data_IF_702173590153
#
_entry.id   IF_702173590153
#
_cell.length_a   1.000
_cell.length_b   1.000
_cell.length_c   1.000
_cell.angle_alpha   90.00
_cell.angle_beta   90.00
_cell.angle_gamma   90.00
#
_symmetry.space_group_name_H-M   'P 1'
#
loop_
_entity.id
_entity.type
_entity.pdbx_description
1 polymer ?
#
# COMPACT_ATOMS: atom_id res chain seq x y z
N UNK A 1 51.93 40.94 -13.23
CA UNK A 1 50.65 40.80 -13.92
C UNK A 1 50.35 39.40 -14.19
N UNK A 2 48.74 38.87 -13.87
CA UNK A 2 48.78 37.62 -13.50
C UNK A 2 48.68 36.45 -15.10
N UNK A 3 49.03 35.10 -14.92
CA UNK A 3 48.66 34.24 -15.67
C UNK A 3 47.71 33.41 -15.33
N UNK A 4 46.29 33.50 -16.42
CA UNK A 4 45.55 33.12 -16.29
C UNK A 4 45.48 31.67 -16.44
N UNK A 5 45.06 30.98 -15.48
CA UNK A 5 45.17 29.09 -15.92
C UNK A 5 43.74 29.00 -15.68
N UNK A 6 43.45 28.57 -17.32
CA UNK A 6 42.34 28.17 -17.31
C UNK A 6 41.88 26.56 -17.28
N UNK A 7 40.79 26.70 -15.78
CA UNK A 7 40.40 24.81 -15.16
C UNK A 7 39.27 24.45 -16.70
N UNK A 8 40.19 23.54 -16.93
CA UNK A 8 39.40 22.52 -18.21
C UNK A 8 38.48 21.94 -16.84
N UNK A 9 36.89 21.65 -17.49
CA UNK A 9 36.10 21.03 -16.56
C UNK A 9 36.54 19.66 -16.69
N UNK A 10 36.56 19.17 -15.35
CA UNK A 10 36.95 17.56 -15.55
C UNK A 10 35.86 16.77 -15.67
N UNK A 11 35.96 15.95 -16.50
CA UNK A 11 34.37 15.51 -17.15
C UNK A 11 34.21 14.16 -15.89
N UNK A 12 32.67 14.42 -14.87
CA UNK A 12 32.77 13.21 -14.04
C UNK A 12 33.34 11.97 -14.22
N UNK A 13 33.56 11.02 -13.44
CA UNK A 13 34.41 9.87 -13.56
C UNK A 13 32.94 8.95 -14.43
N UNK A 14 33.38 8.39 -15.49
CA UNK A 14 32.52 7.12 -16.49
C UNK A 14 32.09 6.08 -14.75
N UNK A 15 30.68 6.28 -14.46
CA UNK A 15 30.53 5.64 -13.71
C UNK A 15 30.12 4.16 -14.00
N UNK A 16 30.84 3.24 -13.34
CA UNK A 16 31.28 1.70 -13.88
C UNK A 16 29.27 1.32 -14.00
N UNK A 17 28.74 1.40 -15.09
CA UNK A 17 26.97 1.20 -14.57
C UNK A 17 27.17 -0.15 -15.03
N UNK A 18 28.13 -1.17 -15.57
CA UNK A 18 28.55 -2.79 -14.96
C UNK A 18 28.50 -3.29 -13.37
N UNK A 19 29.34 -2.56 -12.88
CA UNK A 19 29.54 -2.74 -11.45
C UNK A 19 27.96 -2.43 -10.65
N UNK A 20 27.33 -1.14 -10.82
CA UNK A 20 26.41 -0.99 -10.28
C UNK A 20 25.19 -1.56 -10.60
N UNK A 21 25.43 -2.73 -11.80
CA UNK A 21 24.05 -3.45 -12.29
C UNK A 21 24.24 -4.84 -11.68
N UNK A 22 25.45 -5.45 -11.42
CA UNK A 22 25.65 -6.57 -10.23
C UNK A 22 25.68 -6.26 -8.77
N UNK A 23 25.78 -5.37 -8.46
CA UNK A 23 25.63 -4.79 -6.86
C UNK A 23 23.69 -4.56 -7.15
N UNK A 24 23.25 -4.46 -7.90
CA UNK A 24 21.77 -4.58 -7.93
C UNK A 24 21.12 -6.02 -8.05
N UNK A 25 21.73 -6.76 -9.20
CA UNK A 25 21.40 -7.97 -9.22
C UNK A 25 21.81 -8.44 -8.22
N UNK A 26 23.19 -8.69 -7.01
CA UNK A 26 22.97 -9.11 -5.88
C UNK A 26 22.15 -9.02 -4.77
N UNK A 27 21.88 -7.54 -5.06
CA UNK A 27 20.88 -6.81 -3.72
C UNK A 27 19.58 -7.28 -3.86
N UNK A 28 18.90 -7.76 -5.26
CA UNK A 28 17.56 -8.18 -5.38
C UNK A 28 17.52 -9.86 -5.40
N UNK A 29 18.86 -10.21 -5.31
CA UNK A 29 18.84 -11.53 -4.94
C UNK A 29 18.79 -11.91 -3.72
N UNK A 30 20.09 -11.38 -2.99
CA UNK A 30 19.81 -11.48 -1.54
C UNK A 30 18.76 -10.77 -0.52
N UNK A 31 17.79 -10.16 -1.08
CA UNK A 31 16.57 -9.69 -0.52
C UNK A 31 15.48 -11.12 -1.07
N UNK A 32 15.10 -11.68 -2.05
CA UNK A 32 14.60 -12.89 -2.53
C UNK A 32 15.20 -14.36 -1.33
N UNK A 33 16.14 -14.14 -1.39
CA UNK A 33 16.88 -15.21 0.13
C UNK A 33 16.65 -15.16 1.11
N UNK A 34 16.13 -14.15 1.60
CA UNK A 34 16.05 -13.29 3.00
C UNK A 34 14.44 -13.78 3.43
N UNK A 35 13.55 -13.77 2.29
CA UNK A 35 12.50 -13.96 1.73
C UNK A 35 11.72 -15.51 1.71
N UNK A 36 12.90 -16.51 1.93
CA UNK A 36 12.31 -17.94 2.33
C UNK A 36 12.46 -19.07 1.26
N UNK A 37 13.14 -17.38 -0.37
CA UNK A 37 13.41 -18.79 -1.77
C UNK A 37 14.97 -19.08 -1.21
N UNK A 38 14.98 -20.06 -2.29
CA UNK A 38 16.29 -20.67 -2.09
C UNK A 38 17.33 -19.23 -3.24
N UNK A 39 18.21 -19.38 -2.81
CA UNK A 39 19.56 -18.72 -3.68
C UNK A 39 19.18 -19.03 -5.78
N UNK A 40 19.26 -19.76 -5.47
CA UNK A 40 19.27 -20.25 -7.21
C UNK A 40 17.48 -19.79 -7.85
N UNK A 41 16.22 -19.57 -7.41
CA UNK A 41 15.44 -19.24 -7.37
C UNK A 41 15.20 -18.33 -7.66
N UNK A 42 16.49 -17.23 -6.71
CA UNK A 42 16.59 -15.50 -6.68
C UNK A 42 16.74 -15.21 -7.84
N UNK A 43 17.78 -15.94 -8.06
CA UNK A 43 18.90 -15.63 -9.34
C UNK A 43 18.15 -15.74 -10.12
N UNK A 44 17.73 -16.54 -10.62
CA UNK A 44 16.62 -17.25 -11.76
C UNK A 44 15.50 -16.13 -12.12
N UNK A 45 14.98 -15.96 -11.19
CA UNK A 45 14.05 -14.91 -11.14
C UNK A 45 14.30 -13.58 -11.20
N UNK A 46 15.69 -12.62 -10.62
CA UNK A 46 16.21 -11.53 -11.04
C UNK A 46 16.71 -11.69 -12.38
N UNK A 47 17.27 -12.72 -13.01
CA UNK A 47 17.81 -12.71 -14.34
C UNK A 47 16.48 -12.89 -15.47
N UNK A 48 15.39 -13.51 -15.00
CA UNK A 48 14.08 -13.37 -15.64
C UNK A 48 13.55 -12.09 -15.96
N UNK A 49 13.13 -11.63 -15.12
CA UNK A 49 12.98 -9.75 -14.86
C UNK A 49 14.31 -9.00 -15.83
N UNK A 50 15.29 -9.17 -15.52
CA UNK A 50 16.39 -8.63 -16.59
C UNK A 50 16.23 -8.44 -17.78
N UNK A 51 16.21 -10.10 -18.02
CA UNK A 51 15.70 -10.56 -19.54
C UNK A 51 14.86 -10.28 -20.36
N UNK A 52 13.39 -9.58 -19.73
CA UNK A 52 12.46 -9.66 -19.80
C UNK A 52 12.44 -8.07 -20.38
N UNK A 53 13.43 -7.28 -19.88
CA UNK A 53 13.75 -5.82 -20.11
C UNK A 53 12.87 -4.93 -18.98
N UNK A 54 12.89 -5.50 -17.84
CA UNK A 54 12.29 -4.70 -16.65
C UNK A 54 13.51 -3.95 -16.12
N UNK A 55 13.65 -2.76 -15.89
CA UNK A 55 14.41 -2.07 -15.88
C UNK A 55 14.95 -2.52 -14.12
N UNK A 56 15.73 -2.34 -13.81
CA UNK A 56 16.28 -3.06 -12.66
C UNK A 56 15.67 -2.07 -11.19
N UNK A 57 15.71 -0.76 -11.62
CA UNK A 57 15.10 -0.09 -10.95
C UNK A 57 13.81 -0.05 -10.50
N UNK A 58 12.94 -0.47 -11.45
CA UNK A 58 11.46 -0.96 -11.14
C UNK A 58 11.46 -2.19 -10.45
N UNK A 59 12.21 -2.93 -10.50
CA UNK A 59 12.44 -3.71 -9.35
C UNK A 59 12.56 -3.32 -7.95
N UNK A 60 13.41 -2.75 -8.16
CA UNK A 60 13.73 -2.03 -6.77
C UNK A 60 12.99 -1.25 -6.34
N UNK A 61 12.46 -0.47 -6.95
CA UNK A 61 10.77 0.15 -6.70
C UNK A 61 9.92 -0.73 -5.83
N UNK A 62 9.51 -1.62 -6.46
CA UNK A 62 9.11 -2.87 -6.14
C UNK A 62 8.68 -3.04 -4.75
N UNK A 63 10.12 -3.80 -4.81
CA UNK A 63 10.53 -3.92 -3.17
C UNK A 63 10.47 -2.94 -2.30
N UNK A 64 11.35 -1.29 -2.77
CA UNK A 64 11.13 -0.66 -1.48
C UNK A 64 9.36 -0.11 -1.04
N UNK A 65 8.99 -0.01 -2.15
CA UNK A 65 7.19 0.39 -1.84
C UNK A 65 6.14 -0.62 -1.21
N UNK A 66 6.81 -2.19 -1.65
CA UNK A 66 6.32 -3.30 -0.49
C UNK A 66 6.89 -3.35 0.57
N UNK A 67 8.26 -2.77 0.77
CA UNK A 67 8.71 -2.45 2.09
C UNK A 67 8.14 -1.53 3.26
N UNK A 68 8.48 -0.52 2.93
CA UNK A 68 6.89 0.78 3.16
C UNK A 68 5.80 0.58 3.46
N UNK A 69 5.09 -0.14 2.73
CA UNK A 69 4.11 -0.56 3.03
C UNK A 69 3.81 -1.51 4.03
N UNK A 70 4.35 -3.08 4.04
CA UNK A 70 4.74 -3.92 4.97
C UNK A 70 5.19 -3.67 6.52
N UNK A 71 5.92 -2.19 5.99
CA UNK A 71 6.41 -1.58 7.66
C UNK A 71 5.45 -1.18 8.17
N UNK A 72 4.40 -0.51 7.05
CA UNK A 72 3.39 0.70 8.47
C UNK A 72 1.84 0.65 8.25
N UNK A 73 1.76 -0.83 6.75
CA UNK A 73 0.33 -0.99 7.21
C UNK A 73 -0.61 -0.72 8.44
N UNK A 74 -0.06 -0.90 9.22
CA UNK A 74 -0.89 -0.80 10.60
C UNK A 74 -1.83 0.85 11.35
N UNK A 75 -1.06 1.66 10.11
CA UNK A 75 -1.75 2.95 9.15
C UNK A 75 -2.66 3.40 9.03
N UNK A 76 -2.95 2.68 8.20
CA UNK A 76 -3.73 2.22 7.00
C UNK A 76 -5.13 2.77 7.79
N UNK A 77 -6.03 3.81 7.25
CA UNK A 77 -7.09 4.33 7.52
C UNK A 77 -8.14 3.61 7.76
N UNK A 78 -8.11 2.64 6.73
CA UNK A 78 -9.40 1.40 7.13
C UNK A 78 -8.78 0.34 8.15
N UNK A 79 -8.98 0.70 9.50
CA UNK A 79 -8.91 -0.38 10.23
C UNK A 79 -7.48 -1.52 10.21
N UNK A 80 -6.28 -0.74 9.43
CA UNK A 80 -4.97 -1.15 8.95
C UNK A 80 -4.38 -2.17 10.65
N UNK A 81 -4.48 -1.38 11.60
CA UNK A 81 -4.51 -2.04 12.80
C UNK A 81 -4.72 -3.07 13.25
N UNK A 82 -6.18 -3.25 12.54
CA UNK A 82 -6.42 -4.84 12.53
C UNK A 82 -5.75 -5.72 12.03
N UNK A 83 -5.28 -5.37 10.64
CA UNK A 83 -5.32 -6.29 10.03
C UNK A 83 -3.46 -7.48 10.22
N UNK A 84 -3.60 -8.62 10.12
CA UNK A 84 -2.62 -9.35 9.85
C UNK A 84 -1.74 -9.00 8.75
N UNK A 85 -0.51 -9.71 8.72
CA UNK A 85 0.31 -9.18 7.44
C UNK A 85 -0.40 -9.85 6.48
N UNK A 86 -0.48 -10.81 6.28
CA UNK A 86 -1.19 -11.81 5.09
C UNK A 86 -2.10 -11.09 4.53
N UNK A 87 -2.82 -10.40 4.92
CA UNK A 87 -4.21 -9.79 4.89
C UNK A 87 -3.80 -8.08 4.31
N UNK A 88 -2.47 -7.52 4.25
CA UNK A 88 -1.61 -6.23 4.60
C UNK A 88 -1.34 -6.54 2.78
N UNK A 89 -0.77 -7.86 2.61
CA UNK A 89 -0.01 -8.12 2.03
C UNK A 89 -0.85 -8.61 0.61
N UNK A 90 -2.17 -9.14 0.89
CA UNK A 90 -3.30 -9.32 -0.50
C UNK A 90 -3.78 -7.36 -0.63
N UNK A 91 -4.01 -6.78 0.48
CA UNK A 91 -4.29 -5.50 -0.65
C UNK A 91 -3.27 -4.95 -1.35
N UNK A 92 -2.79 -4.89 -0.82
CA UNK A 92 -1.01 -4.04 -1.84
C UNK A 92 -0.86 -4.79 -2.86
N UNK A 93 -0.96 -6.25 -3.03
CA UNK A 93 -0.46 -7.19 -4.55
C UNK A 93 -2.13 -6.66 -5.34
N UNK A 94 -3.40 -6.30 -4.58
CA UNK A 94 -4.56 -6.30 -5.13
C UNK A 94 -4.24 -4.59 -5.70
N UNK A 95 -4.38 -3.80 -5.15
CA UNK A 95 -4.11 -2.43 -5.54
C UNK A 95 -3.06 -2.58 -6.82
N UNK A 96 -1.69 -2.91 -6.50
CA UNK A 96 -0.68 -2.65 -7.68
C UNK A 96 -1.39 -3.38 -8.84
N UNK A 97 -2.30 -4.48 -8.85
CA UNK A 97 -2.46 -5.50 -9.86
C UNK A 97 -3.73 -4.74 -10.47
N UNK A 98 -4.60 -3.91 -10.57
CA UNK A 98 -5.05 -2.88 -10.72
C UNK A 98 -4.77 -1.63 -11.36
N UNK A 99 -3.86 -0.80 -10.62
CA UNK A 99 -3.02 0.53 -10.84
C UNK A 99 -1.59 0.48 -11.83
N UNK A 100 -1.33 -0.67 -11.06
CA UNK A 100 0.05 -0.56 -11.26
C UNK A 100 0.55 0.22 -10.15
N UNK A 101 2.19 -0.20 -9.92
CA UNK A 101 2.80 -0.01 -8.64
C UNK A 101 3.07 2.00 -8.45
N UNK A 102 3.30 2.65 -9.17
CA UNK A 102 3.72 4.02 -8.81
C UNK A 102 2.39 4.34 -8.60
N UNK A 103 1.31 4.41 -8.96
CA UNK A 103 0.31 4.56 -9.02
C UNK A 103 -0.59 3.95 -7.40
N UNK A 104 -0.19 2.98 -7.22
CA UNK A 104 -0.58 2.47 -5.49
C UNK A 104 0.08 3.10 -4.51
N UNK A 105 1.37 3.39 -4.34
CA UNK A 105 2.68 4.24 -4.08
C UNK A 105 1.86 5.48 -3.58
N UNK A 106 1.92 6.64 -5.16
CA UNK A 106 1.18 7.79 -5.01
C UNK A 106 0.22 7.58 -4.23
N UNK A 107 -1.17 7.05 -4.16
CA UNK A 107 -2.46 7.27 -3.53
C UNK A 107 -2.29 6.67 -2.33
N UNK A 108 -1.32 5.32 -1.45
CA UNK A 108 -1.25 5.06 -0.35
C UNK A 108 -0.52 6.41 0.34
N UNK A 109 0.27 7.28 -0.10
CA UNK A 109 1.11 8.37 0.24
C UNK A 109 0.50 9.58 0.42
N UNK A 110 -0.77 9.41 -0.64
CA UNK A 110 -1.75 10.36 -0.59
C UNK A 110 -2.85 10.79 0.04
N UNK A 111 -3.24 9.54 0.61
CA UNK A 111 -4.49 9.42 0.99
C UNK A 111 -4.35 10.17 2.28
N UNK A 112 -5.63 11.17 2.28
CA UNK A 112 -5.97 12.02 3.14
C UNK A 112 -7.68 12.08 3.43
N UNK A 113 -8.12 12.36 4.58
CA UNK A 113 -9.22 12.15 5.11
C UNK A 113 -9.83 13.92 4.47
N UNK A 114 -11.20 13.49 3.53
CA UNK A 114 -11.41 14.49 3.08
C UNK A 114 -11.10 15.23 1.56
N UNK A 115 -12.04 15.48 0.69
CA UNK A 115 -11.80 16.20 -0.75
C UNK A 115 -10.94 15.21 -1.42
N UNK A 116 -10.50 13.39 -1.42
CA UNK A 116 -10.06 12.84 -2.39
C UNK A 116 -11.63 12.46 -3.48
N UNK A 117 -11.11 12.17 -4.68
CA UNK A 117 -12.59 11.55 -6.12
C UNK A 117 -12.61 10.45 -5.60
N UNK A 118 -13.44 10.24 -6.09
CA UNK A 118 -14.36 9.15 -5.36
C UNK A 118 -13.65 7.71 -6.14
N UNK A 119 -13.21 7.70 -7.09
CA UNK A 119 -12.14 6.64 -7.97
C UNK A 119 -11.53 6.25 -7.08
N UNK A 120 -10.51 7.18 -6.18
CA UNK A 120 -9.20 6.93 -5.85
C UNK A 120 -9.91 6.82 -3.95
N UNK A 121 -10.55 7.06 -3.91
CA UNK A 121 -11.50 6.23 -2.54
C UNK A 121 -11.52 5.44 -2.75
N UNK A 122 -12.61 4.77 -3.59
CA UNK A 122 -13.00 3.20 -4.18
C UNK A 122 -11.49 2.47 -4.21
N UNK A 123 -10.30 2.91 -4.86
CA UNK A 123 -9.40 2.46 -4.96
C UNK A 123 -8.36 2.13 -3.71
N UNK A 124 -8.92 3.13 -2.49
CA UNK A 124 -7.81 2.84 -1.56
C UNK A 124 -9.18 1.66 -0.15
N UNK A 125 -10.51 1.25 -0.92
CA UNK A 125 -10.67 0.32 0.54
C UNK A 125 -11.26 -0.22 -0.13
N UNK A 126 -11.81 -0.61 -1.91
CA UNK A 126 -12.09 -1.78 -2.46
C UNK A 126 -11.65 -2.92 -2.10
N UNK A 127 -9.64 -2.78 -2.19
CA UNK A 127 -9.02 -4.06 -2.07
C UNK A 127 -8.93 -4.31 -0.44
N UNK A 128 -9.52 -4.00 0.40
CA UNK A 128 -9.52 -4.42 1.61
C UNK A 128 -10.78 -4.94 1.75
N UNK A 129 -11.45 -4.37 1.31
CA UNK A 129 -12.75 -5.53 1.67
C UNK A 129 -12.88 -6.72 1.23
N UNK A 130 -11.90 -6.87 -0.50
CA UNK A 130 -11.58 -8.16 -1.13
C UNK A 130 -10.55 -9.11 -0.04
N UNK A 131 -9.94 -8.41 0.63
CA UNK A 131 -9.01 -9.00 1.29
C UNK A 131 -9.65 -9.95 2.68
N UNK A 132 -10.10 -8.74 3.33
CA UNK A 132 -10.66 -8.76 4.51
C UNK A 132 -12.28 -9.05 4.85
N UNK A 133 -12.61 -9.46 5.86
CA UNK A 133 -14.11 -9.62 6.47
C UNK A 133 -14.09 -8.20 7.07
N UNK A 134 -14.17 -7.42 6.15
CA UNK A 134 -14.50 -5.88 7.04
C UNK A 134 -15.28 -5.56 7.90
N UNK A 135 -16.82 -6.26 7.67
CA UNK A 135 -17.77 -6.06 8.36
C UNK A 135 -17.35 -6.91 9.59
N UNK A 136 -17.21 -7.93 10.02
CA UNK A 136 -16.15 -8.64 11.06
C UNK A 136 -15.56 -8.03 12.09
N UNK A 137 -14.29 -6.81 10.98
CA UNK A 137 -13.16 -5.96 11.59
C UNK A 137 -13.82 -4.86 12.64
N UNK A 138 -15.27 -4.14 11.25
CA UNK A 138 -15.94 -3.44 12.29
C UNK A 138 -16.16 -3.15 13.52
N UNK A 139 -16.97 -4.86 13.48
CA UNK A 139 -17.82 -5.66 14.57
C UNK A 139 -16.44 -5.27 15.99
N UNK A 140 -15.39 -6.00 15.28
CA UNK A 140 -14.33 -6.34 16.69
C UNK A 140 -13.92 -4.81 17.12
N UNK A 141 -13.86 -4.06 15.95
CA UNK A 141 -13.19 -2.86 16.66
C UNK A 141 -13.86 -2.42 17.42
N UNK A 142 -15.89 -2.43 17.20
CA UNK A 142 -16.80 -1.27 17.93
C UNK A 142 -16.54 -2.20 19.60
N UNK A 143 -16.43 -4.03 19.76
CA UNK A 143 -16.20 -4.01 20.93
C UNK A 143 -14.98 -4.07 21.64
N UNK A 144 -13.69 -3.64 20.84
CA UNK A 144 -12.33 -3.50 21.22
C UNK A 144 -12.88 -1.95 22.27
N UNK A 145 -13.45 -1.06 21.78
CA UNK A 145 -14.09 0.55 21.82
C UNK A 145 -14.78 0.56 22.84
N UNK A 146 -15.16 -0.57 23.51
CA UNK A 146 -16.35 -0.45 24.38
C UNK A 146 -17.80 0.08 24.05
N UNK A 147 -18.19 0.71 23.01
CA UNK A 147 -19.43 0.84 22.46
C UNK A 147 -20.59 0.07 23.50
N UNK A 148 -21.48 1.01 24.50
CA UNK A 148 -22.35 0.81 25.52
C UNK A 148 -23.29 -0.05 24.63
N UNK A 149 -23.49 -0.51 23.45
CA UNK A 149 -24.69 -0.99 22.69
C UNK A 149 -23.77 -2.31 22.18
N UNK A 150 -24.67 -3.20 21.72
CA UNK A 150 -24.35 -4.26 21.48
C UNK A 150 -24.09 -4.72 19.70
N UNK A 151 -22.40 -4.60 19.17
CA UNK A 151 -22.17 -4.44 18.40
C UNK A 151 -23.18 -5.28 17.06
N UNK A 152 -23.57 -6.72 17.32
CA UNK A 152 -24.25 -7.35 16.63
C UNK A 152 -25.40 -6.86 16.04
N UNK A 153 -26.04 -6.50 17.30
CA UNK A 153 -27.06 -5.70 17.15
C UNK A 153 -27.41 -4.20 16.10
N UNK A 154 -26.43 -3.52 16.26
CA UNK A 154 -25.97 -2.40 15.48
C UNK A 154 -26.18 -2.79 14.42
N UNK A 155 -24.98 -4.10 13.69
CA UNK A 155 -24.77 -4.00 12.50
C UNK A 155 -25.77 -5.41 12.10
N UNK A 156 -26.59 -5.35 12.46
CA UNK A 156 -27.47 -6.77 11.95
C UNK A 156 -27.82 -6.84 10.94
N UNK A 157 -28.43 -5.48 10.09
CA UNK A 157 -28.58 -5.48 8.69
C UNK A 157 -27.78 -4.61 7.87
N UNK A 158 -26.52 -4.05 8.16
CA UNK A 158 -25.32 -3.56 7.85
C UNK A 158 -25.15 -4.35 7.01
N UNK A 159 -25.01 -4.39 5.18
CA UNK A 159 -24.03 -5.08 4.45
C UNK A 159 -22.46 -4.36 4.58
N UNK A 160 -21.29 -5.25 3.82
CA UNK A 160 -20.03 -4.61 4.17
C UNK A 160 -20.03 -4.14 2.59
N UNK A 161 -21.20 -3.86 1.84
CA UNK A 161 -20.79 -2.53 1.08
C UNK A 161 -21.35 -1.54 1.23
N UNK A 162 -22.38 -1.33 2.10
CA UNK A 162 -22.40 -0.09 3.47
C UNK A 162 -21.30 0.11 3.52
N UNK A 163 -20.71 -0.87 4.32
CA UNK A 163 -19.09 -0.30 5.58
C UNK A 163 -18.11 0.32 4.14
N UNK A 164 -17.90 -0.20 2.93
CA UNK A 164 -17.20 0.13 2.33
C UNK A 164 -17.67 1.81 1.65
N UNK A 165 -19.05 1.75 1.48
CA UNK A 165 -19.60 3.03 1.57
C UNK A 165 -19.12 4.49 2.15
N UNK A 166 -19.36 3.94 3.76
CA UNK A 166 -18.58 4.64 4.65
C UNK A 166 -17.37 4.43 5.02
N UNK A 167 -16.36 4.12 4.44
CA UNK A 167 -14.92 4.58 4.44
C UNK A 167 -14.63 5.35 3.24
N UNK A 168 -15.21 5.16 1.93
CA UNK A 168 -15.08 5.71 0.81
C UNK A 168 -15.55 7.06 0.86
N UNK A 169 -16.91 7.68 1.81
CA UNK A 169 -17.34 8.79 2.16
C UNK A 169 -16.31 9.51 3.18
N UNK A 170 -15.12 8.68 4.31
CA UNK A 170 -14.51 9.18 4.52
C UNK A 170 -13.63 9.95 4.23
N UNK A 171 -12.97 9.32 2.88
CA UNK A 171 -12.21 9.78 1.79
C UNK A 171 -12.69 11.09 1.05
N UNK A 172 -13.81 10.79 0.62
CA UNK A 172 -14.37 12.04 -0.38
C UNK A 172 -14.64 13.01 0.26
N UNK A 173 -15.52 12.74 1.05
CA UNK A 173 -16.46 13.98 2.12
C UNK A 173 -15.94 13.96 3.66
N UNK A 174 -14.96 13.42 4.39
CA UNK A 174 -14.60 13.47 5.65
C UNK A 174 -15.40 12.45 6.55
N UNK A 175 -14.77 13.04 8.01
CA UNK A 175 -15.80 12.14 8.87
C UNK A 175 -16.97 12.57 9.15
N UNK A 176 -17.56 13.56 8.80
CA UNK A 176 -19.29 14.24 8.44
C UNK A 176 -19.67 13.59 7.65
N UNK A 177 -19.00 12.90 6.47
CA UNK A 177 -19.83 12.01 5.07
C UNK A 177 -19.39 10.39 5.79
N UNK A 178 -18.50 9.63 6.07
CA UNK A 178 -18.21 8.57 7.00
C UNK A 178 -19.69 8.58 7.98
N UNK A 179 -20.19 9.95 9.50
CA UNK A 179 -21.03 9.70 10.14
C UNK A 179 -22.39 9.93 9.44
N UNK A 180 -22.54 10.63 8.72
CA UNK A 180 -23.69 10.72 7.74
C UNK A 180 -24.03 8.66 7.32
N UNK A 181 -23.22 8.72 6.57
CA UNK A 181 -24.04 7.04 6.29
C UNK A 181 -23.66 5.87 6.91
N UNK A 182 -22.85 5.94 8.23
CA UNK A 182 -23.17 5.29 9.50
C UNK A 182 -24.17 5.48 10.34
N UNK A 183 -24.56 6.18 10.55
CA UNK A 183 -25.88 6.18 11.42
C UNK A 183 -27.10 6.38 10.57
N UNK A 184 -27.34 6.35 9.41
CA UNK A 184 -28.06 6.24 8.73
C UNK A 184 -28.35 4.11 8.40
N UNK A 185 -27.17 3.88 8.57
CA UNK A 185 -27.14 2.50 7.88
C UNK A 185 -27.43 1.28 9.37
N UNK A 186 -26.99 1.81 10.50
CA UNK A 186 -26.93 1.10 11.73
C UNK A 186 -28.05 1.09 12.16
N UNK A 187 -28.31 -0.08 12.96
CA UNK A 187 -29.70 -0.38 13.85
C UNK A 187 -29.80 0.55 15.48
N UNK A 188 -30.50 2.01 15.09
CA UNK A 188 -30.53 2.74 16.07
C UNK A 188 -31.78 2.10 17.30
N UNK A 189 -32.04 0.92 17.15
CA UNK A 189 -32.82 0.62 18.28
C UNK A 189 -32.15 -0.70 19.06
N UNK A 190 -31.17 -0.77 18.96
CA UNK A 190 -30.44 -1.22 19.59
C UNK A 190 -29.95 -0.03 21.30
#
# INVERSE_FOLDING_TARGET
>A
FSATTTLTPSDPPEEDWEEIGEDLRSGAVEILIERGMSPEEAEIAVDQNLAEGVDASVVEDQFKIWEDWMGYYQSHPVLGDQWTADEAECVIIAMMRERGIYETDRQIRGATQGGMAEEDAEFLVRPVADCVDLKAMVRDDMVLHEYHEDPDCLLADVTEEQIVSWYVADFTDGRDGFSELYWRDINQSC
#
